data_IF_499691883396
#
_entry.id   IF_499691883396
#
_cell.length_a   1.000
_cell.length_b   1.000
_cell.length_c   1.000
_cell.angle_alpha   90.00
_cell.angle_beta   90.00
_cell.angle_gamma   90.00
#
_symmetry.space_group_name_H-M   'P 1'
#
loop_
_entity.id
_entity.type
_entity.pdbx_description
1 polymer ?
#
# COMPACT_ATOMS: atom_id res chain seq x y z
N UNK A 1 -50.95 -70.14 35.47
CA UNK A 1 -49.76 -70.55 35.16
C UNK A 1 -49.59 -70.14 33.77
N UNK A 2 -48.80 -68.51 33.88
CA UNK A 2 -48.35 -68.33 32.13
C UNK A 2 -47.53 -67.74 32.01
N UNK A 3 -46.26 -68.22 31.64
CA UNK A 3 -45.49 -67.34 30.78
C UNK A 3 -45.16 -67.01 29.76
N UNK A 4 -45.26 -65.58 29.56
CA UNK A 4 -44.88 -64.57 28.46
C UNK A 4 -43.75 -64.64 28.26
N UNK A 5 -42.88 -65.25 27.22
CA UNK A 5 -41.49 -64.97 26.94
C UNK A 5 -41.34 -63.66 26.38
N UNK A 6 -40.70 -62.57 26.33
CA UNK A 6 -40.50 -61.25 25.97
C UNK A 6 -38.97 -61.57 25.16
N UNK A 7 -39.21 -61.69 23.51
CA UNK A 7 -38.45 -61.57 22.75
C UNK A 7 -37.58 -59.78 22.75
N UNK A 8 -36.51 -59.40 23.45
CA UNK A 8 -35.96 -57.96 23.27
C UNK A 8 -35.35 -58.10 21.41
N UNK A 9 -35.75 -57.94 20.93
CA UNK A 9 -34.82 -57.58 18.98
C UNK A 9 -34.06 -55.76 19.57
N UNK A 10 -32.72 -56.72 19.20
CA UNK A 10 -31.66 -55.54 19.66
C UNK A 10 -31.38 -54.67 18.36
N UNK A 11 -31.99 -53.11 18.24
CA UNK A 11 -31.36 -52.46 16.88
C UNK A 11 -30.30 -52.09 17.17
N UNK A 12 -29.20 -52.51 16.24
CA UNK A 12 -27.84 -52.27 16.65
C UNK A 12 -27.84 -50.77 15.29
N UNK A 13 -27.35 -49.62 16.31
CA UNK A 13 -27.82 -48.51 15.15
C UNK A 13 -26.04 -48.63 14.28
N UNK A 14 -26.37 -48.36 13.45
CA UNK A 14 -25.25 -47.99 12.32
C UNK A 14 -25.09 -46.58 12.31
N UNK A 15 -23.72 -46.31 12.73
CA UNK A 15 -22.97 -45.02 13.42
C UNK A 15 -22.53 -44.35 11.52
N UNK A 16 -23.37 -43.71 11.19
CA UNK A 16 -23.17 -42.85 9.77
C UNK A 16 -21.90 -41.65 10.21
N UNK A 17 -20.93 -42.32 9.57
CA UNK A 17 -19.58 -41.42 9.16
C UNK A 17 -19.53 -40.19 8.41
N UNK A 18 -19.69 -39.12 8.78
CA UNK A 18 -19.36 -38.31 7.60
C UNK A 18 -18.04 -38.18 6.89
N UNK A 19 -17.81 -38.14 6.23
CA UNK A 19 -16.74 -37.92 5.92
C UNK A 19 -16.02 -36.56 5.93
N UNK A 20 -14.62 -36.57 6.63
CA UNK A 20 -14.10 -35.18 6.67
C UNK A 20 -13.73 -34.19 5.58
N UNK A 21 -14.58 -34.09 4.60
CA UNK A 21 -14.09 -33.17 3.34
C UNK A 21 -13.93 -31.97 3.98
N UNK A 22 -12.48 -31.20 4.09
CA UNK A 22 -12.52 -30.01 4.46
C UNK A 22 -11.75 -29.55 2.99
N UNK A 23 -12.66 -28.30 2.78
CA UNK A 23 -11.80 -26.96 1.87
C UNK A 23 -10.62 -26.50 2.44
N UNK A 24 -9.68 -26.69 2.05
CA UNK A 24 -8.35 -26.31 2.21
C UNK A 24 -8.21 -25.05 1.69
N UNK A 25 -7.91 -23.74 1.89
CA UNK A 25 -7.50 -22.51 1.18
C UNK A 25 -6.27 -22.76 1.51
N UNK A 26 -5.07 -22.47 0.47
CA UNK A 26 -4.31 -21.83 0.62
C UNK A 26 -4.02 -20.42 -0.15
N UNK A 27 -2.71 -20.21 0.08
CA UNK A 27 -2.37 -19.03 -0.71
C UNK A 27 -0.63 -19.25 -1.08
N UNK A 28 -0.88 -18.72 -2.07
CA UNK A 28 0.33 -18.49 -3.10
C UNK A 28 1.46 -17.20 -2.45
N UNK A 29 2.03 -17.42 -1.44
CA UNK A 29 2.88 -16.05 -0.35
C UNK A 29 4.06 -16.31 -1.43
N UNK A 30 4.14 -15.35 -2.69
CA UNK A 30 5.44 -15.47 -3.59
C UNK A 30 5.63 -15.39 -4.91
N UNK A 31 4.29 -15.20 -5.61
CA UNK A 31 4.05 -15.18 -6.92
C UNK A 31 4.56 -13.84 -7.33
N UNK A 32 5.73 -14.20 -8.53
CA UNK A 32 6.09 -12.82 -9.21
C UNK A 32 7.43 -13.80 -9.51
N UNK A 33 8.20 -12.88 -10.36
CA UNK A 33 9.73 -13.20 -11.56
C UNK A 33 10.25 -12.28 -12.26
N UNK A 34 11.30 -12.59 -12.81
CA UNK A 34 11.99 -11.61 -13.76
C UNK A 34 11.40 -12.36 -14.88
N UNK A 35 10.81 -11.48 -16.36
CA UNK A 35 10.85 -11.50 -17.50
C UNK A 35 11.95 -11.34 -18.53
N UNK A 36 12.51 -11.85 -19.43
CA UNK A 36 13.42 -11.33 -20.23
C UNK A 36 13.23 -11.18 -21.58
N UNK A 37 13.64 -10.66 -22.17
CA UNK A 37 13.36 -10.29 -23.87
C UNK A 37 14.27 -9.31 -24.47
N UNK A 38 15.52 -10.12 -25.30
CA UNK A 38 16.66 -9.43 -25.98
C UNK A 38 17.19 -8.82 -24.55
N UNK A 39 17.21 -7.21 -25.15
CA UNK A 39 18.04 -6.60 -23.84
C UNK A 39 17.47 -6.20 -22.43
N UNK A 40 16.07 -6.40 -22.69
CA UNK A 40 15.39 -6.04 -21.77
C UNK A 40 14.84 -6.88 -20.59
N UNK A 41 14.47 -6.77 -19.28
CA UNK A 41 14.64 -7.14 -18.46
C UNK A 41 13.05 -6.47 -17.08
N UNK A 42 11.80 -7.38 -16.99
CA UNK A 42 11.08 -7.10 -16.50
C UNK A 42 10.75 -8.18 -14.97
N UNK A 43 10.80 -7.70 -13.94
CA UNK A 43 10.79 -7.95 -12.91
C UNK A 43 9.38 -7.59 -11.97
N UNK A 44 8.50 -8.26 -11.79
CA UNK A 44 7.48 -7.99 -10.75
C UNK A 44 7.07 -9.27 -9.87
N UNK A 45 5.83 -8.72 -8.90
CA UNK A 45 4.99 -9.60 -8.17
C UNK A 45 3.54 -9.32 -7.99
N UNK A 46 3.47 -11.06 -8.11
CA UNK A 46 1.67 -11.35 -8.29
C UNK A 46 1.35 -10.19 -6.99
N UNK A 47 0.34 -9.50 -7.15
CA UNK A 47 0.16 -7.88 -5.84
C UNK A 47 -0.87 -9.16 -4.95
N UNK A 48 -0.28 -8.57 -3.94
CA UNK A 48 -1.16 -9.08 -2.40
C UNK A 48 -1.89 -8.34 -2.23
N UNK A 49 -3.40 -9.09 -2.27
CA UNK A 49 -4.59 -8.22 -1.22
C UNK A 49 -3.80 -7.29 -0.07
N UNK A 50 -2.76 -8.05 0.26
CA UNK A 50 -2.59 -7.47 1.92
C UNK A 50 -1.60 -6.48 1.68
N UNK A 51 -1.62 -5.68 0.57
CA UNK A 51 -0.89 -4.39 0.34
C UNK A 51 -1.55 -3.17 1.17
N UNK A 52 -0.88 -2.74 2.44
CA UNK A 52 -1.34 -2.45 3.25
C UNK A 52 -0.26 -1.93 4.36
N UNK A 53 -0.54 -0.68 5.61
CA UNK A 53 0.07 -0.10 6.57
C UNK A 53 1.44 -0.68 7.10
N UNK A 54 2.57 -0.19 7.06
CA UNK A 54 3.99 -1.17 7.88
C UNK A 54 3.25 -1.72 9.41
N UNK A 55 3.56 -2.96 9.29
CA UNK A 55 3.33 -3.98 10.17
C UNK A 55 4.35 -4.00 11.06
N UNK A 56 4.41 -4.26 12.41
CA UNK A 56 5.12 -3.91 13.49
C UNK A 56 5.38 -5.62 14.00
N UNK A 57 6.52 -5.62 14.52
CA UNK A 57 6.59 -6.90 15.61
C UNK A 57 7.94 -7.28 15.98
N UNK A 58 7.67 -6.78 17.37
CA UNK A 58 9.27 -6.65 18.44
C UNK A 58 10.34 -5.11 17.95
N UNK A 59 11.23 -5.80 16.70
CA UNK A 59 12.48 -5.10 16.33
C UNK A 59 12.30 -5.07 15.32
N UNK A 60 11.10 -5.75 14.42
CA UNK A 60 10.85 -5.99 12.87
C UNK A 60 9.71 -5.11 12.50
N UNK A 61 10.17 -4.54 11.12
CA UNK A 61 9.05 -3.77 10.39
C UNK A 61 9.27 -4.76 9.36
N UNK A 62 7.85 -4.29 8.70
CA UNK A 62 7.47 -5.05 7.31
C UNK A 62 6.13 -3.99 6.53
N UNK A 63 6.69 -3.49 5.62
CA UNK A 63 5.79 -2.79 4.94
C UNK A 63 5.03 -3.54 3.42
N UNK A 64 4.00 -4.15 3.70
CA UNK A 64 3.76 -5.07 2.26
C UNK A 64 3.46 -3.95 1.20
N UNK A 65 3.17 -4.40 0.31
CA UNK A 65 2.74 -3.79 -1.02
C UNK A 65 3.48 -4.36 -2.42
N UNK A 66 3.15 -3.41 -3.59
CA UNK A 66 3.80 -3.46 -4.54
C UNK A 66 5.37 -2.94 -4.49
N UNK A 67 6.71 -3.23 -5.69
CA UNK A 67 7.95 -3.18 -5.13
C UNK A 67 8.30 -1.59 -5.11
N UNK A 68 8.30 -0.77 -3.84
CA UNK A 68 8.18 0.83 -4.17
C UNK A 68 9.76 0.87 -4.69
N UNK A 69 9.44 1.07 -6.11
CA UNK A 69 10.08 1.81 -7.04
C UNK A 69 10.84 3.02 -5.67
N UNK A 70 12.39 3.07 -5.74
CA UNK A 70 13.10 3.39 -4.72
C UNK A 70 12.06 4.98 -4.66
N UNK A 71 11.29 5.72 -3.55
CA UNK A 71 10.70 6.61 -3.60
C UNK A 71 9.86 7.08 -4.39
N UNK A 72 8.78 6.36 -4.59
CA UNK A 72 8.02 7.15 -5.06
C UNK A 72 7.09 8.23 -3.97
N UNK A 73 8.04 9.28 -3.24
CA UNK A 73 7.30 9.88 -2.90
C UNK A 73 6.24 10.68 -3.97
N UNK A 74 4.85 10.50 -2.93
CA UNK A 74 3.44 10.46 -4.04
C UNK A 74 3.87 12.17 -4.79
N UNK A 75 4.14 11.72 -5.84
CA UNK A 75 4.33 13.23 -7.15
C UNK A 75 3.44 14.36 -6.39
N UNK A 76 3.69 15.15 -6.03
CA UNK A 76 2.58 16.43 -5.58
C UNK A 76 3.06 17.47 -7.21
N UNK A 77 1.81 18.13 -7.01
CA UNK A 77 2.06 19.53 -7.50
C UNK A 77 3.20 20.23 -6.41
N UNK A 78 4.39 21.55 -7.70
CA UNK A 78 5.21 21.49 -6.67
C UNK A 78 4.59 22.96 -5.79
N UNK A 79 3.56 23.58 -6.54
CA UNK A 79 2.65 24.40 -5.68
C UNK A 79 1.74 23.98 -4.60
N UNK A 80 1.46 22.39 -4.77
CA UNK A 80 0.84 21.98 -3.88
C UNK A 80 1.09 21.39 -2.59
N UNK A 81 1.52 22.02 -1.05
CA UNK A 81 2.49 22.26 -0.40
C UNK A 81 1.76 21.74 1.18
N UNK A 82 0.45 21.25 0.67
CA UNK A 82 -0.22 20.75 2.43
C UNK A 82 -0.33 18.69 1.16
N UNK A 83 -0.23 18.77 0.53
CA UNK A 83 -0.60 17.76 -0.26
C UNK A 83 -2.15 17.12 -0.42
N UNK A 84 -2.64 18.12 -0.25
CA UNK A 84 -4.76 18.05 -0.59
C UNK A 84 -4.91 17.77 -2.15
N UNK A 85 -4.15 17.79 -2.96
CA UNK A 85 -4.00 17.56 -4.53
C UNK A 85 -4.68 18.95 -5.43
N UNK A 86 -4.95 20.17 -4.61
CA UNK A 86 -5.39 21.25 -5.18
C UNK A 86 -4.39 22.04 -5.21
N UNK A 87 -4.53 23.49 -5.62
CA UNK A 87 -3.20 24.00 -5.54
C UNK A 87 -4.28 25.85 -5.26
N UNK A 88 -4.23 26.22 -3.92
CA UNK A 88 -5.14 27.11 -3.50
C UNK A 88 -4.28 28.09 -2.68
N UNK A 89 -4.92 29.61 -2.15
CA UNK A 89 -3.76 29.80 -1.55
C UNK A 89 -3.48 29.17 0.31
N UNK A 90 -4.15 28.18 -0.13
CA UNK A 90 -3.83 27.26 1.59
C UNK A 90 -2.20 26.69 1.59
N UNK A 91 -2.41 26.77 0.17
CA UNK A 91 -0.50 25.77 0.08
C UNK A 91 0.45 26.99 0.22
N UNK A 92 0.11 28.57 0.18
CA UNK A 92 1.32 29.56 0.87
C UNK A 92 1.63 29.48 2.14
N UNK A 93 0.91 28.89 2.82
CA UNK A 93 0.86 29.10 4.32
C UNK A 93 1.30 27.87 4.61
N UNK A 94 1.37 26.82 3.97
CA UNK A 94 2.11 25.30 3.79
C UNK A 94 3.53 25.75 3.71
N UNK A 95 3.61 26.62 2.55
CA UNK A 95 5.57 26.79 1.71
C UNK A 95 6.13 27.38 2.77
N UNK A 96 5.03 28.59 3.47
CA UNK A 96 6.25 28.95 4.40
C UNK A 96 6.43 28.11 5.85
N UNK A 97 5.69 27.16 5.95
CA UNK A 97 5.52 26.58 7.18
C UNK A 97 7.18 25.50 6.86
N UNK A 98 6.84 25.30 5.60
CA UNK A 98 7.98 24.27 4.92
C UNK A 98 8.67 24.94 4.88
N UNK A 99 9.84 26.37 4.39
CA UNK A 99 10.04 26.65 4.16
C UNK A 99 11.07 26.88 5.76
N UNK A 100 10.25 27.62 6.65
CA UNK A 100 10.47 27.90 7.75
C UNK A 100 11.15 26.67 8.91
N UNK A 101 10.82 25.26 8.31
CA UNK A 101 10.94 24.10 8.79
C UNK A 101 12.27 23.37 8.03
N UNK A 102 13.01 24.14 7.05
CA UNK A 102 14.24 24.10 6.33
C UNK A 102 13.99 22.46 5.63
N UNK A 103 12.28 22.07 5.29
CA UNK A 103 11.87 20.99 4.75
C UNK A 103 12.01 21.05 3.40
N UNK A 104 12.74 20.05 2.48
CA UNK A 104 13.02 19.80 0.97
C UNK A 104 11.54 19.94 0.68
N UNK A 105 10.45 19.35 1.36
CA UNK A 105 9.53 20.13 0.38
C UNK A 105 9.05 21.21 -0.09
N UNK A 106 9.81 22.52 0.60
CA UNK A 106 9.90 23.92 0.36
C UNK A 106 11.21 23.46 -1.19
N UNK A 107 11.70 23.10 -1.08
CA UNK A 107 12.54 22.92 -2.43
C UNK A 107 11.60 22.55 -4.32
N UNK A 108 11.39 23.49 -4.54
CA UNK A 108 10.48 23.92 -5.58
C UNK A 108 10.93 23.53 -6.90
N UNK A 109 12.39 24.15 -6.84
CA UNK A 109 13.37 24.04 -7.74
C UNK A 109 13.91 22.67 -8.60
N UNK A 110 14.23 21.52 -6.96
CA UNK A 110 14.71 20.62 -6.54
C UNK A 110 16.42 20.39 -6.79
N UNK A 111 17.15 21.52 -6.85
CA UNK A 111 18.37 21.81 -6.72
C UNK A 111 19.29 21.00 -5.18
N UNK A 112 18.52 20.19 -4.38
CA UNK A 112 18.33 19.94 -2.76
C UNK A 112 18.75 20.89 -2.27
N UNK A 113 18.62 22.32 -2.24
CA UNK A 113 19.02 22.91 -1.16
C UNK A 113 17.54 23.72 -0.99
N UNK A 114 17.25 24.68 0.32
CA UNK A 114 15.54 25.32 0.25
C UNK A 114 16.46 26.85 0.34
N UNK A 115 16.31 27.45 -0.12
CA UNK A 115 16.59 28.91 -0.07
C UNK A 115 15.73 30.05 -0.99
N UNK A 116 16.02 31.28 -1.31
CA UNK A 116 15.28 32.36 -1.26
C UNK A 116 14.95 31.89 -2.76
N UNK A 117 15.30 30.98 -4.31
CA UNK A 117 15.17 30.76 -5.11
C UNK A 117 13.89 30.36 -5.34
N UNK A 118 14.07 29.03 -4.32
CA UNK A 118 12.36 28.26 -4.20
C UNK A 118 11.06 29.02 -4.17
N UNK A 119 11.24 30.07 -3.59
CA UNK A 119 9.99 30.76 -3.81
C UNK A 119 9.43 31.40 -5.37
N UNK A 120 10.64 31.81 -6.39
CA UNK A 120 10.09 32.23 -7.81
C UNK A 120 9.52 31.32 -8.22
N UNK A 121 10.47 29.51 -8.07
CA UNK A 121 9.90 28.52 -9.05
C UNK A 121 8.65 28.44 -8.22
N UNK A 122 8.09 28.43 -6.76
CA UNK A 122 6.61 28.21 -6.21
C UNK A 122 5.71 28.86 -7.17
N UNK A 123 5.67 30.56 -7.30
CA UNK A 123 5.19 31.33 -7.67
C UNK A 123 5.09 30.65 -9.11
N UNK A 124 5.47 30.32 -9.73
CA UNK A 124 5.96 29.78 -11.36
C UNK A 124 4.59 28.48 -11.63
N UNK A 125 4.99 27.79 -10.52
CA UNK A 125 4.19 26.34 -10.12
C UNK A 125 2.72 27.12 -10.16
N UNK A 126 2.44 27.97 -9.02
CA UNK A 126 1.47 28.43 -8.70
C UNK A 126 0.26 28.91 -9.86
N UNK A 127 0.81 29.63 -10.53
CA UNK A 127 0.52 30.22 -11.45
C UNK A 127 0.02 29.20 -12.15
N UNK A 128 -0.19 28.11 -12.77
CA UNK A 128 0.15 26.85 -13.64
C UNK A 128 -1.28 25.79 -12.83
N UNK A 129 -1.51 26.43 -11.86
CA UNK A 129 -2.19 25.26 -10.96
C UNK A 129 -2.01 24.19 -11.00
N UNK A 130 -3.47 23.45 -11.35
CA UNK A 130 -2.97 21.73 -11.65
C UNK A 130 -2.52 21.47 -12.98
N UNK A 131 -2.29 22.61 -13.71
CA UNK A 131 -0.98 22.04 -15.31
C UNK A 131 0.18 22.26 -14.76
N UNK A 132 1.33 22.75 -13.22
CA UNK A 132 2.24 22.98 -12.87
C UNK A 132 3.09 21.36 -13.02
N UNK A 133 4.23 21.79 -12.39
CA UNK A 133 5.20 20.59 -12.54
C UNK A 133 4.72 19.89 -11.24
N UNK A 134 5.66 18.73 -11.25
CA UNK A 134 4.66 18.25 -10.02
C UNK A 134 6.91 17.82 -9.48
N UNK A 135 6.98 17.49 -8.22
CA UNK A 135 7.59 17.45 -7.33
C UNK A 135 7.77 16.24 -6.44
N UNK A 136 9.10 16.54 -6.27
CA UNK A 136 9.69 15.12 -5.52
C UNK A 136 10.23 15.57 -4.00
N UNK A 137 9.69 15.56 -2.61
CA UNK A 137 10.64 15.92 -1.59
C UNK A 137 12.17 15.20 -1.73
#
# INVERSE_FOLDING_TARGET
MKYTILIATLACPFAAHAQPFAIEKSVIAGGGGTSTGGSFTLSGTIGQHDAGSTMTGGNFTLTGGFWAGSGSASSRLCADQNGDGLVTPTDFTSWIANFNANDLLADVNQNGTVEPADFTAWIAAYNLGIGGPVCTP
#
